data_IF_706882079394
#
_entry.id   IF_706882079394
#
_cell.length_a   1.000
_cell.length_b   1.000
_cell.length_c   1.000
_cell.angle_alpha   90.00
_cell.angle_beta   90.00
_cell.angle_gamma   90.00
#
_symmetry.space_group_name_H-M   'P 1'
#
loop_
_entity.id
_entity.type
_entity.pdbx_description
1 polymer ?
#
# COMPACT_ATOMS: atom_id res chain seq x y z
N UNK A 1 7.67 -16.37 -10.95
CA UNK A 1 6.85 -15.72 -10.01
C UNK A 1 4.91 -16.27 -9.78
N UNK A 2 4.90 -16.64 -8.81
CA UNK A 2 3.32 -16.67 -8.84
C UNK A 2 2.81 -15.77 -7.80
N UNK A 3 1.87 -15.15 -8.32
CA UNK A 3 1.04 -14.21 -7.89
C UNK A 3 -0.30 -14.87 -6.76
N UNK A 4 -0.52 -13.71 -5.64
CA UNK A 4 -0.94 -13.83 -4.48
C UNK A 4 -1.99 -12.93 -4.12
N UNK A 5 -3.53 -13.05 -3.92
CA UNK A 5 -4.35 -12.13 -3.35
C UNK A 5 -4.63 -12.27 -1.74
N UNK A 6 -4.11 -11.74 -0.94
CA UNK A 6 -4.67 -11.55 0.89
C UNK A 6 -5.39 -10.75 0.64
N UNK A 7 -6.76 -11.51 1.45
CA UNK A 7 -7.82 -10.99 2.30
C UNK A 7 -7.76 -10.82 3.55
N UNK A 8 -8.15 -9.45 4.46
CA UNK A 8 -7.79 -9.11 4.94
C UNK A 8 -9.17 -8.43 5.80
N UNK A 9 -9.44 -9.55 6.73
CA UNK A 9 -10.05 -9.30 7.86
C UNK A 9 -9.95 -8.25 9.30
N UNK A 10 -9.93 -6.95 9.05
CA UNK A 10 -9.21 -6.39 10.66
C UNK A 10 -10.07 -6.81 11.68
N UNK A 11 -9.18 -7.01 12.87
CA UNK A 11 -10.09 -7.63 14.20
C UNK A 11 -9.95 -6.07 14.95
N UNK A 12 -9.33 -5.43 14.94
CA UNK A 12 -9.17 -3.92 15.29
C UNK A 12 -8.78 -2.89 14.89
N UNK A 13 -8.86 -1.81 15.52
CA UNK A 13 -8.54 -0.80 14.52
C UNK A 13 -7.17 -0.39 14.07
N UNK A 14 -7.32 0.30 13.17
CA UNK A 14 -5.94 0.54 12.70
C UNK A 14 -5.16 2.12 12.55
N UNK A 15 -4.03 1.94 13.10
CA UNK A 15 -3.12 3.18 13.25
C UNK A 15 -2.30 3.55 12.36
N UNK A 16 -2.22 2.75 11.64
CA UNK A 16 -1.29 2.64 10.53
C UNK A 16 -1.60 2.48 9.24
N UNK A 17 -0.76 3.54 8.31
CA UNK A 17 -1.77 3.44 6.80
C UNK A 17 -0.55 1.91 6.33
N UNK A 18 -1.47 1.34 5.62
CA UNK A 18 -0.65 -0.18 4.97
C UNK A 18 -0.15 -0.11 3.82
N UNK A 19 1.27 0.80 3.73
CA UNK A 19 1.62 1.08 2.67
C UNK A 19 3.07 -0.42 2.27
N UNK A 20 3.03 -0.36 1.24
CA UNK A 20 3.68 -1.70 0.77
C UNK A 20 4.97 -1.81 1.40
N UNK A 21 5.52 -0.61 1.43
CA UNK A 21 6.74 -0.46 2.24
C UNK A 21 6.91 -1.07 3.72
N UNK A 22 5.70 -0.51 4.43
CA UNK A 22 5.72 -1.17 6.07
C UNK A 22 5.08 -2.20 5.82
N UNK A 23 4.44 -2.88 4.71
CA UNK A 23 3.69 -4.50 4.62
C UNK A 23 5.00 -5.26 4.46
N UNK A 24 6.15 -4.81 3.20
CA UNK A 24 7.69 -5.49 3.39
C UNK A 24 8.15 -5.40 4.67
N UNK A 25 8.46 -4.23 5.48
CA UNK A 25 9.02 -3.72 6.80
C UNK A 25 8.62 -5.11 7.73
N UNK A 26 7.39 -5.74 7.84
CA UNK A 26 6.84 -6.48 8.55
C UNK A 26 6.80 -7.76 8.65
N UNK A 27 7.15 -8.12 7.56
CA UNK A 27 7.69 -9.31 6.71
C UNK A 27 9.08 -9.58 7.21
N UNK A 28 9.82 -8.66 6.68
CA UNK A 28 11.10 -8.75 7.80
C UNK A 28 11.44 -9.19 9.00
N UNK A 29 10.65 -8.57 9.68
CA UNK A 29 10.76 -8.56 11.15
C UNK A 29 9.55 -9.92 11.45
N UNK A 30 9.11 -10.06 11.33
CA UNK A 30 8.17 -11.49 11.14
C UNK A 30 9.17 -12.47 10.87
N UNK A 31 10.07 -12.82 9.74
CA UNK A 31 11.02 -13.26 9.26
C UNK A 31 12.52 -13.73 10.42
N UNK A 32 12.68 -12.34 10.68
CA UNK A 32 13.99 -12.25 11.80
C UNK A 32 13.22 -13.04 13.21
N UNK A 33 12.30 -12.67 13.53
CA UNK A 33 11.55 -13.16 14.96
C UNK A 33 11.47 -14.46 14.94
N UNK A 34 10.85 -14.92 13.87
CA UNK A 34 10.62 -17.09 13.60
C UNK A 34 11.60 -17.56 13.40
N UNK A 35 12.07 -17.44 12.36
CA UNK A 35 13.63 -17.92 11.70
C UNK A 35 15.31 -17.12 11.93
N UNK A 36 14.91 -16.37 12.69
CA UNK A 36 16.19 -15.52 13.10
C UNK A 36 17.41 -14.44 12.21
N UNK A 37 18.25 -14.15 12.91
CA UNK A 37 18.43 -13.00 12.00
C UNK A 37 19.59 -13.17 10.83
N UNK A 38 20.02 -14.73 11.06
CA UNK A 38 20.88 -15.52 9.47
C UNK A 38 19.45 -15.89 8.20
N UNK A 39 18.39 -16.10 8.79
CA UNK A 39 17.54 -16.08 7.63
C UNK A 39 16.82 -14.85 7.04
N UNK A 40 16.79 -13.67 7.91
CA UNK A 40 16.46 -11.92 7.59
C UNK A 40 18.19 -11.86 6.61
N UNK A 41 18.97 -12.05 7.09
CA UNK A 41 19.68 -11.48 6.18
C UNK A 41 20.23 -12.06 4.90
N UNK A 42 19.95 -13.71 4.33
CA UNK A 42 19.70 -14.18 3.87
C UNK A 42 18.86 -13.96 2.79
N UNK A 43 17.24 -13.68 3.38
CA UNK A 43 15.90 -13.08 2.44
C UNK A 43 16.72 -11.62 2.03
N UNK A 44 16.79 -10.90 2.99
CA UNK A 44 17.34 -9.45 2.59
C UNK A 44 18.30 -9.29 1.44
N UNK A 45 19.33 -10.39 0.97
CA UNK A 45 19.90 -10.75 0.00
C UNK A 45 19.15 -10.95 -1.58
N UNK A 46 17.96 -12.19 -1.09
CA UNK A 46 17.06 -12.82 -2.25
C UNK A 46 16.19 -11.02 -3.12
N UNK A 47 16.17 -10.68 -1.74
CA UNK A 47 15.14 -9.33 -2.61
C UNK A 47 16.30 -8.71 -3.53
N UNK A 48 17.12 -8.58 -3.54
CA UNK A 48 18.14 -7.60 -4.62
C UNK A 48 17.91 -8.60 -5.63
N UNK A 49 17.69 -9.66 -6.33
CA UNK A 49 17.35 -10.51 -7.35
C UNK A 49 15.90 -11.13 -7.56
N UNK A 50 15.51 -11.19 -7.05
CA UNK A 50 14.18 -11.95 -6.54
C UNK A 50 13.00 -11.16 -5.65
N UNK A 51 13.12 -10.12 -5.60
CA UNK A 51 12.25 -9.30 -4.49
C UNK A 51 10.76 -9.84 -4.55
N UNK A 52 10.71 -10.00 -3.15
CA UNK A 52 9.02 -10.39 -2.90
C UNK A 52 8.53 -8.82 -3.01
N UNK A 53 7.07 -8.68 -3.97
CA UNK A 53 6.16 -7.84 -4.39
C UNK A 53 5.09 -7.32 -3.44
N UNK A 54 5.08 -6.24 -2.95
CA UNK A 54 3.39 -6.37 -2.60
C UNK A 54 2.71 -4.96 -2.89
N UNK A 55 1.60 -5.21 -2.74
CA UNK A 55 0.89 -3.89 -3.12
C UNK A 55 0.82 -2.89 -1.59
N UNK A 56 -0.11 -1.68 -1.89
CA UNK A 56 -0.86 -1.42 -0.53
C UNK A 56 -2.02 -1.91 -0.54
N UNK A 57 -2.19 -1.45 0.46
CA UNK A 57 -3.83 -1.91 0.72
C UNK A 57 -4.50 -1.44 -0.13
N UNK A 58 -5.64 -2.12 -0.48
CA UNK A 58 -7.00 -1.82 -1.70
C UNK A 58 -8.17 -1.98 -0.56
N UNK A 59 -9.15 -1.85 -0.43
CA UNK A 59 -10.30 -2.32 -0.72
C UNK A 59 -10.92 -3.19 -1.19
N UNK A 60 -11.24 -4.72 -0.21
CA UNK A 60 -11.94 -6.00 -1.36
C UNK A 60 -12.26 -5.22 -2.46
N UNK A 61 -12.37 -6.82 -3.99
CA UNK A 61 -12.81 -6.38 -5.25
C UNK A 61 -12.46 -4.95 -5.91
N UNK A 62 -11.72 -4.26 -5.17
CA UNK A 62 -11.35 -2.49 -6.22
C UNK A 62 -10.04 -2.82 -6.43
N UNK A 63 -9.85 -1.45 -6.83
CA UNK A 63 -8.21 -1.42 -7.58
C UNK A 63 -8.25 0.40 -7.09
N UNK A 64 -6.76 0.47 -7.29
CA UNK A 64 -6.23 2.02 -7.28
C UNK A 64 -6.86 2.79 -8.83
N UNK A 65 -7.22 3.63 -8.90
CA UNK A 65 -7.51 4.37 -10.02
C UNK A 65 -6.57 4.63 -11.11
N UNK A 66 -6.30 4.22 -12.31
CA UNK A 66 -4.84 4.28 -13.03
C UNK A 66 -4.98 5.84 -13.68
N UNK A 67 -3.91 5.93 -13.81
CA UNK A 67 -3.65 7.45 -14.47
C UNK A 67 -3.88 7.31 -15.77
N UNK A 68 -4.89 7.75 -16.16
CA UNK A 68 -5.17 8.13 -17.35
C UNK A 68 -4.39 9.52 -18.04
N UNK A 69 -4.16 9.57 -19.39
CA UNK A 69 -4.07 10.90 -20.32
C UNK A 69 -5.52 11.62 -20.12
N UNK A 70 -5.85 13.02 -19.84
CA UNK A 70 -6.90 13.59 -19.35
C UNK A 70 -7.58 13.71 -21.46
N UNK A 71 -9.14 13.33 -21.47
CA UNK A 71 -9.20 13.71 -22.63
C UNK A 71 -9.68 15.08 -23.00
N UNK A 72 -9.09 15.00 -24.34
CA UNK A 72 -8.92 16.50 -24.91
C UNK A 72 -10.33 17.10 -24.11
N UNK A 73 -10.59 18.78 -24.40
CA UNK A 73 -11.70 18.84 -23.73
C UNK A 73 -12.79 19.24 -24.97
N UNK A 74 -13.91 18.53 -25.35
CA UNK A 74 -14.55 19.30 -27.05
C UNK A 74 -14.98 20.28 -26.20
N UNK A 75 -15.06 21.05 -27.39
CA UNK A 75 -15.47 22.74 -27.01
C UNK A 75 -16.78 22.53 -26.68
N UNK A 76 -17.14 23.38 -25.42
CA UNK A 76 -18.93 23.45 -25.39
C UNK A 76 -18.46 23.70 -23.44
N UNK A 77 -19.69 24.84 -22.80
CA UNK A 77 -19.88 24.65 -21.73
C UNK A 77 -20.39 23.49 -20.75
N UNK A 78 -19.59 22.84 -19.89
CA UNK A 78 -20.44 21.24 -19.68
C UNK A 78 -21.84 21.93 -18.66
N UNK A 79 -22.86 20.57 -19.02
CA UNK A 79 -23.99 21.39 -17.94
C UNK A 79 -23.47 21.08 -16.60
N UNK A 80 -23.96 21.60 -15.69
CA UNK A 80 -23.49 21.76 -13.82
C UNK A 80 -23.68 20.32 -13.75
N UNK A 81 -24.16 19.30 -13.87
CA UNK A 81 -24.45 17.81 -13.43
C UNK A 81 -23.40 17.19 -14.40
N UNK A 82 -23.19 16.82 -15.38
CA UNK A 82 -21.60 16.28 -15.81
C UNK A 82 -20.67 17.05 -15.32
N UNK A 83 -20.75 18.19 -14.93
CA UNK A 83 -19.37 19.43 -14.02
C UNK A 83 -18.97 18.31 -13.07
N UNK A 84 -20.50 18.41 -11.84
CA UNK A 84 -20.05 17.84 -10.70
C UNK A 84 -19.76 16.09 -10.87
N UNK A 85 -19.95 15.75 -11.42
CA UNK A 85 -20.07 14.33 -11.79
C UNK A 85 -18.51 14.00 -11.45
N UNK A 86 -18.34 14.37 -13.37
CA UNK A 86 -16.50 14.73 -13.27
C UNK A 86 -15.59 14.81 -12.61
N UNK A 87 -16.18 15.67 -11.29
CA UNK A 87 -15.57 16.12 -10.00
C UNK A 87 -15.48 15.14 -9.22
N UNK A 88 -16.80 14.54 -8.90
CA UNK A 88 -16.51 13.46 -8.27
C UNK A 88 -15.79 12.68 -8.25
N UNK A 89 -16.02 11.90 -9.90
CA UNK A 89 -14.88 10.68 -10.52
C UNK A 89 -13.56 10.95 -9.73
N UNK A 90 -13.07 12.38 -10.34
CA UNK A 90 -11.80 12.41 -10.04
C UNK A 90 -11.07 12.77 -8.68
N UNK A 91 -12.08 12.64 -7.83
CA UNK A 91 -11.91 12.44 -5.89
C UNK A 91 -12.10 10.96 -5.65
N UNK A 92 -12.19 9.90 -6.55
CA UNK A 92 -12.30 8.71 -5.96
C UNK A 92 -10.74 8.07 -6.41
N UNK A 93 -10.49 7.57 -5.36
CA UNK A 93 -9.09 6.77 -5.43
C UNK A 93 -8.99 5.30 -5.22
N UNK A 94 -10.40 4.61 -6.17
CA UNK A 94 -10.34 3.16 -6.09
C UNK A 94 -11.32 3.23 -7.09
N UNK A 95 -11.67 1.59 -8.23
CA UNK A 95 -12.22 1.80 -9.23
C UNK A 95 -12.72 0.19 -8.74
N UNK A 96 -14.08 -0.25 -8.53
CA UNK A 96 -13.79 -1.53 -9.55
C UNK A 96 -12.97 -2.38 -9.52
N UNK A 97 -12.94 -3.31 -9.72
CA UNK A 97 -12.11 -4.53 -10.02
C UNK A 97 -12.11 -5.09 -11.39
N UNK A 98 -14.15 -5.58 -10.94
CA UNK A 98 -14.90 -5.79 -12.40
C UNK A 98 -14.65 -4.80 -13.83
N UNK A 99 -14.76 -3.73 -13.47
CA UNK A 99 -14.43 -2.93 -14.11
C UNK A 99 -13.24 -2.35 -14.37
N UNK A 100 -12.19 -2.35 -14.37
CA UNK A 100 -10.82 -2.73 -14.71
C UNK A 100 -10.81 -3.67 -15.28
N UNK A 101 -11.34 -4.55 -15.05
CA UNK A 101 -11.10 -5.75 -16.31
C UNK A 101 -12.21 -6.03 -17.57
N UNK A 102 -12.91 -5.46 -17.30
CA UNK A 102 -13.93 -5.00 -18.49
C UNK A 102 -13.46 -4.42 -19.52
N UNK A 103 -12.55 -3.23 -19.29
CA UNK A 103 -11.65 -2.17 -20.15
C UNK A 103 -10.51 -2.81 -20.25
N UNK A 104 -9.50 -3.27 -19.39
CA UNK A 104 -8.10 -3.68 -19.39
C UNK A 104 -7.59 -3.61 -20.65
N UNK A 105 -8.40 -4.60 -21.80
CA UNK A 105 -7.40 -4.51 -23.34
C UNK A 105 -7.92 -3.13 -24.23
N UNK A 106 -8.65 -2.19 -23.63
CA UNK A 106 -9.20 -1.25 -24.41
C UNK A 106 -9.62 0.23 -23.67
N UNK A 107 -8.37 0.08 -22.59
CA UNK A 107 -8.37 1.44 -21.90
C UNK A 107 -8.27 2.65 -21.62
N UNK A 108 -9.30 3.73 -21.84
CA UNK A 108 -9.10 4.69 -22.03
C UNK A 108 -9.86 5.99 -21.05
N UNK A 109 -9.71 7.60 -20.47
CA UNK A 109 -10.14 7.99 -19.60
C UNK A 109 -11.77 8.10 -19.93
N UNK A 110 -12.69 8.71 -21.33
CA UNK A 110 -13.67 8.41 -22.12
C UNK A 110 -14.71 7.16 -21.44
N UNK A 111 -13.97 6.02 -21.75
CA UNK A 111 -14.57 4.70 -21.29
C UNK A 111 -14.72 3.99 -19.70
N UNK A 112 -13.64 4.57 -19.17
CA UNK A 112 -13.66 4.62 -17.74
C UNK A 112 -14.38 5.42 -17.04
N UNK A 113 -14.57 6.82 -17.17
CA UNK A 113 -15.57 7.78 -16.95
C UNK A 113 -17.26 7.33 -16.79
N UNK A 114 -17.46 6.60 -18.38
CA UNK A 114 -18.37 6.31 -18.16
C UNK A 114 -18.97 5.00 -17.32
N UNK A 115 -17.90 4.08 -17.27
CA UNK A 115 -17.76 2.79 -16.68
C UNK A 115 -18.58 3.31 -15.33
N UNK A 116 -17.50 4.26 -14.16
CA UNK A 116 -17.69 4.69 -13.25
C UNK A 116 -19.25 5.38 -12.54
N UNK A 117 -20.17 6.06 -13.80
CA UNK A 117 -21.43 7.15 -13.76
C UNK A 117 -22.57 5.91 -13.70
N UNK A 118 -22.12 4.65 -14.36
CA UNK A 118 -23.02 3.62 -14.40
C UNK A 118 -23.24 2.45 -13.03
N UNK A 119 -22.14 2.85 -12.51
CA UNK A 119 -21.84 2.19 -10.81
C UNK A 119 -22.17 3.58 -10.00
N UNK A 120 -23.12 3.17 -8.96
CA UNK A 120 -23.61 3.74 -8.03
C UNK A 120 -22.54 4.13 -7.08
N UNK A 121 -21.96 5.59 -6.66
CA UNK A 121 -20.54 5.26 -5.76
C UNK A 121 -21.07 4.83 -4.26
N UNK A 122 -20.71 3.69 -4.30
CA UNK A 122 -20.70 2.81 -2.79
C UNK A 122 -19.32 3.69 -1.97
N UNK A 123 -19.34 3.97 -0.90
CA UNK A 123 -18.45 4.48 -0.01
C UNK A 123 -17.50 3.95 0.22
N UNK A 124 -16.07 3.16 -0.66
CA UNK A 124 -15.18 1.88 -0.89
C UNK A 124 -14.34 2.34 0.16
N UNK A 125 -14.60 3.42 0.85
CA UNK A 125 -13.10 3.54 1.58
C UNK A 125 -12.95 2.70 3.19
N UNK A 126 -14.47 2.34 3.51
CA UNK A 126 -14.70 1.51 4.02
C UNK A 126 -14.15 1.50 6.34
N UNK A 127 -13.38 2.90 5.79
CA UNK A 127 -12.56 3.41 7.06
C UNK A 127 -13.23 4.10 7.57
N UNK A 128 -13.83 4.36 8.80
CA UNK A 128 -14.32 5.97 9.68
C UNK A 128 -12.78 6.23 10.44
N UNK A 129 -12.07 7.33 10.29
CA UNK A 129 -11.34 8.32 10.54
C UNK A 129 -11.63 8.68 11.97
N UNK A 130 -11.32 8.59 13.44
CA UNK A 130 -11.45 8.86 14.94
C UNK A 130 -10.37 9.74 15.57
N UNK A 131 -10.89 10.24 16.29
CA UNK A 131 -9.62 10.76 17.54
C UNK A 131 -9.89 10.14 18.74
N UNK A 132 -9.08 9.19 19.57
CA UNK A 132 -8.93 8.69 20.72
C UNK A 132 -7.61 9.70 21.57
N UNK A 133 -8.77 9.99 22.40
CA UNK A 133 -8.31 11.34 23.55
C UNK A 133 -7.26 10.35 25.21
N UNK A 134 -6.07 10.43 25.08
CA UNK A 134 -5.28 9.78 25.93
C UNK A 134 -4.70 10.44 27.12
N UNK A 135 -4.71 10.10 28.42
CA UNK A 135 -4.63 10.95 29.78
C UNK A 135 -3.68 9.93 29.96
N UNK A 136 -2.21 10.74 30.46
CA UNK A 136 -0.86 9.99 31.41
C UNK A 136 -1.30 10.94 32.83
N UNK A 137 -1.60 9.42 33.59
CA UNK A 137 -1.62 9.73 34.88
C UNK A 137 -0.12 9.08 35.16
N UNK A 138 0.53 10.98 36.55
CA UNK A 138 1.47 10.51 37.21
C UNK A 138 0.85 9.88 38.59
N UNK A 139 1.72 8.68 39.01
CA UNK A 139 1.54 7.60 39.43
C UNK A 139 1.41 8.33 40.97
N UNK A 140 2.67 9.56 41.41
CA UNK A 140 2.53 10.03 42.62
C UNK A 140 1.20 10.53 43.21
N UNK A 141 1.12 11.65 41.87
CA UNK A 141 -0.08 12.25 42.27
C UNK A 141 -1.44 11.99 41.97
N UNK A 142 -1.67 10.94 41.39
CA UNK A 142 -2.54 10.57 40.54
C UNK A 142 -3.41 11.30 39.62
N UNK A 143 -2.84 12.07 38.95
CA UNK A 143 -3.63 13.32 38.41
C UNK A 143 -2.93 13.37 36.89
N UNK A 144 -3.20 13.79 35.91
CA UNK A 144 -3.15 14.16 34.65
C UNK A 144 -1.99 15.40 34.88
N UNK A 145 -0.69 15.62 34.56
CA UNK A 145 0.10 16.46 34.77
C UNK A 145 -0.41 17.29 33.30
N UNK A 146 -0.38 19.20 34.15
CA UNK A 146 -0.61 20.35 33.50
C UNK A 146 0.22 20.25 32.27
N UNK A 147 1.12 19.89 31.76
CA UNK A 147 1.98 19.81 30.57
C UNK A 147 1.97 18.15 29.92
N UNK A 148 1.87 17.96 28.85
CA UNK A 148 1.98 17.00 28.13
C UNK A 148 1.48 15.89 28.98
N UNK A 149 -0.17 16.12 29.54
CA UNK A 149 -0.50 15.13 29.78
C UNK A 149 -2.14 14.33 29.27
N UNK A 150 -2.25 14.84 28.24
CA UNK A 150 -2.83 14.49 26.96
C UNK A 150 -2.38 14.68 25.68
N UNK A 151 -2.93 13.42 25.15
CA UNK A 151 -2.34 13.47 23.77
C UNK A 151 -3.40 12.60 23.04
N UNK A 152 -3.57 13.38 21.52
CA UNK A 152 -4.23 12.55 20.61
C UNK A 152 -3.71 11.40 19.96
N UNK A 153 -5.03 11.04 19.08
CA UNK A 153 -4.14 9.75 18.29
C UNK A 153 -5.43 9.42 17.34
N UNK A 154 -4.67 9.52 16.49
CA UNK A 154 -5.57 9.32 14.80
C UNK A 154 -6.22 7.85 14.95
N UNK A 155 -6.84 7.44 14.93
CA UNK A 155 -7.36 6.10 14.45
C UNK A 155 -8.29 5.65 13.59
N UNK A 156 -8.24 4.58 12.89
CA UNK A 156 -9.40 4.35 11.50
C UNK A 156 -9.43 3.18 11.99
N UNK A 157 -11.12 3.08 12.15
CA UNK A 157 -11.86 2.37 12.67
C UNK A 157 -12.73 1.15 11.26
N UNK A 158 -12.42 -0.11 11.01
CA UNK A 158 -13.19 -0.59 10.06
C UNK A 158 -15.03 -0.62 10.44
N UNK A 159 -15.43 -0.41 9.12
CA UNK A 159 -16.93 -0.65 9.36
C UNK A 159 -17.13 -1.92 9.51
N UNK A 160 -18.35 -2.27 9.87
CA UNK A 160 -18.70 -3.70 9.84
C UNK A 160 -18.35 -4.64 8.43
N UNK A 161 -18.30 -5.44 8.88
CA UNK A 161 -17.50 -6.83 7.93
C UNK A 161 -16.34 -6.08 6.94
N UNK A 162 -16.12 -4.76 7.30
CA UNK A 162 -14.84 -4.38 6.00
C UNK A 162 -14.05 -4.82 6.13
N UNK A 163 -13.84 -5.42 5.10
CA UNK A 163 -12.39 -6.25 4.30
C UNK A 163 -11.67 -5.29 3.51
N UNK A 164 -9.77 -5.40 3.71
CA UNK A 164 -9.43 -5.60 2.33
C UNK A 164 -8.46 -6.53 1.72
N UNK A 165 -7.94 -6.05 0.66
CA UNK A 165 -7.19 -6.94 0.19
C UNK A 165 -5.46 -6.50 -0.24
N UNK A 166 -4.65 -7.00 -0.42
CA UNK A 166 -3.77 -6.92 -0.64
C UNK A 166 -2.79 -8.00 -1.55
N UNK A 167 -2.08 -7.80 -2.30
CA UNK A 167 -1.43 -8.72 -3.82
C UNK A 167 0.23 -8.89 -2.99
N UNK A 168 0.26 -10.15 -3.28
CA UNK A 168 1.73 -10.10 -3.50
C UNK A 168 2.38 -11.18 -4.21
N UNK A 169 3.63 -10.63 -5.28
CA UNK A 169 4.69 -11.56 -5.61
C UNK A 169 5.47 -12.03 -5.44
N UNK A 170 5.91 -13.17 -5.50
CA UNK A 170 6.66 -14.14 -4.60
C UNK A 170 7.21 -15.48 -5.72
N UNK A 171 8.14 -15.88 -5.29
CA UNK A 171 8.65 -17.54 -5.64
C UNK A 171 7.82 -18.71 -5.03
N UNK A 172 6.53 -18.68 -5.50
CA UNK A 172 5.61 -20.34 -4.88
C UNK A 172 6.66 -21.00 -4.08
N UNK A 173 7.78 -21.19 -4.18
CA UNK A 173 8.54 -21.84 -3.02
C UNK A 173 7.94 -21.40 -1.59
N UNK A 174 7.87 -19.99 -1.91
CA UNK A 174 7.80 -18.64 -0.86
C UNK A 174 6.63 -18.88 -0.11
N UNK A 175 5.57 -19.61 -0.47
CA UNK A 175 4.16 -19.40 -0.20
C UNK A 175 4.30 -19.94 1.42
N UNK A 176 4.60 -20.96 1.73
CA UNK A 176 4.58 -21.17 3.42
C UNK A 176 4.56 -20.11 4.44
N UNK A 177 6.07 -19.77 3.82
CA UNK A 177 6.76 -18.55 4.61
C UNK A 177 5.74 -17.28 4.43
N UNK A 178 5.06 -16.92 3.85
CA UNK A 178 4.63 -15.85 3.15
C UNK A 178 3.40 -15.47 4.37
N UNK A 179 2.86 -17.37 4.54
CA UNK A 179 1.49 -17.15 5.43
C UNK A 179 2.25 -17.25 6.80
N UNK A 180 2.94 -18.40 7.15
CA UNK A 180 3.34 -17.78 8.47
C UNK A 180 3.63 -16.91 8.95
N UNK A 181 4.11 -15.73 8.25
CA UNK A 181 4.73 -14.40 8.19
C UNK A 181 3.50 -13.40 8.33
N UNK A 182 2.79 -13.64 7.38
CA UNK A 182 1.16 -13.16 8.05
C UNK A 182 0.64 -13.29 8.72
N UNK A 183 0.60 -14.96 9.39
CA UNK A 183 -0.23 -15.51 10.61
C UNK A 183 0.45 -14.62 12.07
N UNK A 184 1.85 -14.62 11.87
CA UNK A 184 2.32 -14.12 13.01
C UNK A 184 1.77 -12.28 12.62
N UNK A 185 2.23 -11.41 12.13
CA UNK A 185 1.98 -10.04 11.76
C UNK A 185 0.25 -9.62 12.59
N UNK A 186 -0.56 -10.80 11.82
CA UNK A 186 -2.01 -10.09 12.20
C UNK A 186 -2.25 -10.76 13.53
N UNK A 187 -1.78 -11.95 14.56
CA UNK A 187 -1.55 -12.00 16.01
C UNK A 187 -1.06 -10.96 16.69
N UNK A 188 0.49 -10.36 15.95
CA UNK A 188 1.08 -9.35 17.32
C UNK A 188 0.60 -8.02 16.46
N UNK A 189 0.13 -7.56 15.85
CA UNK A 189 -0.71 -6.55 15.08
C UNK A 189 0.11 -5.47 14.36
N UNK A 190 -0.12 -5.25 13.55
CA UNK A 190 0.71 -4.16 11.94
C UNK A 190 0.79 -2.82 12.99
N UNK A 191 2.19 -2.37 12.64
CA UNK A 191 2.40 -0.86 12.88
C UNK A 191 2.35 -0.23 14.34
N UNK A 192 2.29 0.34 14.32
CA UNK A 192 1.78 1.81 15.48
C UNK A 192 0.73 1.31 16.94
N UNK A 193 1.06 1.35 18.23
CA UNK A 193 0.33 0.70 19.07
C UNK A 193 -0.05 -0.85 18.72
N UNK A 194 0.68 -1.64 18.33
CA UNK A 194 0.22 -3.04 18.38
C UNK A 194 0.23 -3.85 19.78
N UNK A 195 1.41 -3.29 20.60
CA UNK A 195 0.73 -3.71 21.90
C UNK A 195 -0.30 -3.60 23.16
N UNK A 196 -1.21 -2.22 22.19
CA UNK A 196 -2.38 -2.24 23.01
C UNK A 196 -3.74 -2.83 22.10
N UNK A 197 -3.13 -3.87 21.12
CA UNK A 197 -4.28 -4.62 20.37
C UNK A 197 -4.49 -3.99 18.98
N UNK A 198 -3.95 -3.15 18.69
CA UNK A 198 -4.15 -2.56 17.46
C UNK A 198 -3.78 -3.15 15.91
N UNK A 199 -4.15 -2.99 14.59
CA UNK A 199 -3.61 -3.76 13.60
C UNK A 199 -3.81 -4.81 13.64
N UNK A 200 -4.33 -5.86 14.68
CA UNK A 200 -4.88 -7.25 14.61
C UNK A 200 -5.75 -7.35 13.27
N UNK A 201 -5.59 -8.87 13.01
CA UNK A 201 -6.66 -8.88 11.60
C UNK A 201 -6.28 -10.91 11.42
N UNK A 202 -7.12 -11.42 11.02
CA UNK A 202 -7.08 -12.08 10.26
C UNK A 202 -7.06 -12.29 8.85
N UNK A 203 -6.72 -13.36 8.15
CA UNK A 203 -6.59 -13.22 6.65
C UNK A 203 -6.93 -14.86 6.17
N UNK A 204 -7.37 -14.73 4.66
CA UNK A 204 -7.29 -15.73 3.56
C UNK A 204 -6.05 -15.68 2.63
N UNK A 205 -5.59 -16.20 2.12
CA UNK A 205 -4.62 -16.46 0.83
C UNK A 205 -4.91 -17.32 -0.52
N UNK A 206 -5.24 -16.41 -1.62
CA UNK A 206 -5.22 -17.29 -2.50
C UNK A 206 -4.40 -16.90 -3.80
N UNK A 207 -4.09 -17.92 -4.68
CA UNK A 207 -3.17 -17.84 -5.80
C UNK A 207 -4.26 -16.81 -6.79
N UNK A 208 -3.44 -15.83 -7.35
CA UNK A 208 -4.07 -14.83 -8.15
C UNK A 208 -3.85 -14.83 -9.35
N UNK A 209 -4.36 -15.17 -10.79
CA UNK A 209 -4.57 -14.73 -12.21
C UNK A 209 -4.60 -14.33 -13.20
N UNK A 210 -6.13 -13.55 -12.41
CA UNK A 210 -7.12 -13.36 -13.51
C UNK A 210 -6.60 -11.28 -13.30
N UNK A 211 -6.23 -10.89 -12.48
CA UNK A 211 -5.82 -9.67 -12.42
C UNK A 211 -4.09 -9.56 -13.47
N UNK A 212 -3.38 -10.62 -12.55
CA UNK A 212 -2.27 -10.12 -12.99
C UNK A 212 -2.05 -11.07 -14.68
N UNK A 213 -2.86 -11.74 -15.55
CA UNK A 213 -2.73 -11.87 -16.81
C UNK A 213 -2.88 -11.07 -17.53
N UNK A 214 -3.25 -9.92 -17.48
CA UNK A 214 -2.77 -8.55 -18.55
C UNK A 214 -1.60 -8.96 -19.07
N UNK A 215 -1.99 -8.96 -20.98
CA UNK A 215 -0.98 -8.36 -21.81
C UNK A 215 -0.85 -7.15 -22.12
N UNK A 216 -0.13 -6.42 -22.12
CA UNK A 216 -0.79 -4.79 -22.47
C UNK A 216 0.79 -3.81 -22.59
N UNK A 217 0.34 -2.78 -23.36
CA UNK A 217 1.24 -1.75 -23.55
C UNK A 217 1.90 -1.10 -22.13
N UNK A 218 0.99 -0.89 -21.52
CA UNK A 218 0.86 -0.36 -20.32
C UNK A 218 1.14 -0.95 -18.86
N UNK A 219 1.88 -0.54 -17.80
CA UNK A 219 1.94 -0.91 -16.89
C UNK A 219 0.55 -0.07 -15.68
N UNK A 220 -0.04 -0.52 -14.75
CA UNK A 220 -0.34 0.08 -13.38
C UNK A 220 -0.05 -0.50 -12.01
N UNK A 221 0.71 0.32 -11.16
CA UNK A 221 1.56 0.31 -9.91
C UNK A 221 0.21 -0.09 -8.87
N UNK A 222 0.33 -1.31 -8.06
CA UNK A 222 -0.72 -1.50 -7.35
C UNK A 222 0.09 -0.79 -5.74
N UNK A 223 1.18 -0.66 -5.72
CA UNK A 223 2.19 -0.03 -4.28
C UNK A 223 3.04 0.84 -4.56
N UNK A 224 3.17 1.60 -3.34
CA UNK A 224 4.10 2.37 -3.28
C UNK A 224 5.38 2.61 -3.74
N UNK A 225 6.03 3.15 -5.06
CA UNK A 225 7.59 2.49 -5.07
C UNK A 225 8.12 4.15 -5.83
N UNK A 226 9.15 3.80 -6.09
CA UNK A 226 10.25 4.87 -6.83
C UNK A 226 10.13 4.85 -8.67
N UNK A 227 9.47 6.09 -8.81
CA UNK A 227 10.05 6.04 -10.56
C UNK A 227 11.44 5.16 -10.71
N UNK A 228 11.61 4.90 -11.90
CA UNK A 228 13.15 4.64 -12.33
C UNK A 228 13.37 4.80 -13.83
N UNK A 229 14.16 4.30 -14.58
CA UNK A 229 14.22 4.58 -15.94
C UNK A 229 13.88 3.77 -16.62
N UNK A 230 13.78 2.36 -16.09
CA UNK A 230 12.87 1.38 -16.51
C UNK A 230 11.13 1.75 -16.71
N UNK A 231 10.63 3.09 -16.69
CA UNK A 231 9.12 3.31 -16.46
C UNK A 231 9.29 4.74 -16.95
N UNK A 232 9.01 4.44 -18.55
CA UNK A 232 8.72 5.29 -19.42
C UNK A 232 7.63 6.34 -19.36
N UNK A 233 7.01 7.27 -19.75
CA UNK A 233 6.23 8.17 -19.65
C UNK A 233 5.30 7.94 -18.16
N UNK A 234 5.93 8.20 -17.18
CA UNK A 234 5.29 7.66 -15.73
C UNK A 234 3.88 9.04 -15.57
N UNK A 235 3.22 8.45 -15.09
CA UNK A 235 2.26 9.66 -15.04
C UNK A 235 1.89 9.28 -13.27
N UNK A 236 2.20 9.77 -12.43
CA UNK A 236 1.81 9.45 -11.05
C UNK A 236 1.34 10.72 -10.28
N UNK A 237 0.95 10.28 -9.22
CA UNK A 237 0.85 11.34 -7.62
C UNK A 237 2.13 11.18 -6.84
N UNK A 238 2.62 12.20 -6.17
CA UNK A 238 3.68 11.92 -4.81
C UNK A 238 2.64 11.95 -3.64
N UNK A 239 3.73 10.46 -3.00
CA UNK A 239 3.29 10.51 -1.81
C UNK A 239 4.76 10.52 -0.70
N UNK A 240 4.78 11.09 -0.05
CA UNK A 240 6.05 11.50 0.80
C UNK A 240 5.84 10.76 2.39
N UNK A 241 7.01 9.89 2.28
CA UNK A 241 6.71 8.58 3.60
C UNK A 241 7.56 9.03 4.21
N UNK A 242 7.19 9.18 5.83
CA UNK A 242 7.97 9.56 6.64
C UNK A 242 8.01 8.11 7.40
N UNK A 243 9.21 7.43 7.46
CA UNK A 243 9.09 6.04 7.47
C UNK A 243 10.34 5.86 9.05
N UNK A 244 10.02 4.90 10.26
CA UNK A 244 10.06 4.61 11.67
C UNK A 244 10.45 3.42 11.62
N UNK A 245 11.60 3.19 11.83
CA UNK A 245 12.62 1.87 12.60
C UNK A 245 11.76 1.39 13.80
N UNK A 246 11.33 -0.45 13.65
CA UNK A 246 10.49 -0.84 14.43
C UNK A 246 11.89 -1.70 15.27
N UNK A 247 10.75 -2.42 16.41
CA UNK A 247 11.51 -2.97 17.16
C UNK A 247 12.93 -2.66 18.28
N UNK A 248 13.56 -3.39 18.12
CA UNK A 248 14.95 -2.63 19.54
C UNK A 248 15.04 -1.34 18.44
N UNK A 249 14.82 -0.99 17.18
CA UNK A 249 15.82 0.29 16.99
C UNK A 249 14.92 1.80 17.18
N UNK A 250 13.99 1.55 17.92
CA UNK A 250 12.66 2.24 18.12
C UNK A 250 13.01 2.50 19.70
N UNK A 251 13.88 1.45 20.24
CA UNK A 251 13.87 1.68 22.09
C UNK A 251 14.84 2.77 22.78
N UNK A 252 15.57 3.06 21.94
CA UNK A 252 16.95 3.85 22.21
C UNK A 252 18.02 3.90 21.80
N UNK A 253 18.98 5.11 21.94
CA UNK A 253 20.30 4.79 21.63
C UNK A 253 20.57 5.65 20.33
N UNK A 254 19.79 5.62 19.48
CA UNK A 254 19.96 6.01 17.74
C UNK A 254 18.57 6.60 17.61
N UNK A 255 18.77 7.79 16.66
CA UNK A 255 17.31 8.26 16.17
C UNK A 255 16.13 7.37 15.36
N UNK A 256 15.08 7.08 15.55
CA UNK A 256 14.68 5.84 14.54
C UNK A 256 13.86 5.99 13.57
N UNK A 257 14.24 7.48 12.83
CA UNK A 257 13.54 8.01 12.05
C UNK A 257 14.77 8.02 10.81
N UNK A 258 13.68 7.46 9.35
CA UNK A 258 14.52 7.12 7.78
C UNK A 258 14.45 8.83 7.56
N UNK A 259 15.21 8.96 7.03
CA UNK A 259 14.97 10.20 5.86
C UNK A 259 13.24 10.16 5.48
N UNK A 260 12.72 11.50 4.74
CA UNK A 260 11.90 11.28 4.10
C UNK A 260 12.02 10.46 2.59
N UNK A 261 11.23 9.81 2.35
CA UNK A 261 11.25 9.03 0.57
C UNK A 261 9.61 9.69 -0.28
N UNK A 262 10.49 9.88 -1.33
CA UNK A 262 8.92 10.60 -2.07
C UNK A 262 9.09 9.45 -2.49
N UNK A 263 7.66 9.12 -2.98
CA UNK A 263 7.40 7.51 -3.81
C UNK A 263 5.79 8.05 -4.57
N UNK A 264 6.00 6.95 -6.03
CA UNK A 264 5.04 7.87 -6.73
C UNK A 264 3.56 6.23 -5.85
N UNK A 265 2.40 7.08 -5.83
CA UNK A 265 0.78 6.16 -5.21
C UNK A 265 0.48 5.35 -6.08
N UNK A 266 0.06 3.79 -5.29
CA UNK A 266 -1.01 2.97 -6.22
C UNK A 266 -1.86 3.98 -7.32
N UNK A 267 -1.53 3.09 -8.36
CA UNK A 267 -2.70 3.94 -9.57
C UNK A 267 -1.66 4.86 -10.40
N UNK A 268 -0.34 4.50 -10.38
CA UNK A 268 0.73 5.31 -11.17
C UNK A 268 0.51 4.58 -12.89
N UNK A 269 1.05 4.69 -14.09
CA UNK A 269 1.35 4.22 -14.93
C UNK A 269 2.44 4.63 -15.44
N UNK A 270 2.94 3.55 -16.48
CA UNK A 270 4.12 4.09 -17.18
C UNK A 270 4.18 3.14 -18.39
N UNK A 271 4.87 3.07 -18.91
CA UNK A 271 5.23 2.37 -20.53
C UNK A 271 6.51 1.29 -19.65
N UNK A 272 6.29 0.04 -19.81
CA UNK A 272 7.32 -0.79 -18.66
C UNK A 272 8.48 -0.86 -19.84
N UNK A 273 9.44 -0.41 -19.75
CA UNK A 273 10.89 -0.82 -20.31
C UNK A 273 11.44 -2.10 -19.88
N UNK A 274 11.05 -3.13 -20.54
CA UNK A 274 11.91 -4.49 -20.07
C UNK A 274 10.80 -5.35 -18.82
N UNK A 275 11.65 -6.25 -18.15
CA UNK A 275 10.58 -7.21 -17.49
C UNK A 275 10.55 -6.31 -15.97
N UNK A 276 9.78 -6.43 -15.14
CA UNK A 276 9.43 -6.43 -13.33
C UNK A 276 10.74 -6.88 -13.20
N UNK A 277 11.31 -6.77 -11.77
CA UNK A 277 10.82 -5.53 -10.82
C UNK A 277 11.05 -4.16 -11.30
N UNK A 278 9.92 -3.54 -11.15
CA UNK A 278 10.22 -2.24 -11.31
C UNK A 278 10.51 -1.18 -9.84
N UNK A 279 10.90 0.02 -9.86
CA UNK A 279 11.23 0.25 -8.53
C UNK A 279 12.35 0.07 -8.03
N UNK A 280 13.03 -0.15 -6.76
CA UNK A 280 14.19 -0.63 -6.41
C UNK A 280 13.94 -0.02 -4.59
N UNK A 281 14.93 -1.46 -3.96
CA UNK A 281 15.42 -1.26 -2.63
C UNK A 281 16.04 -0.74 -2.11
N UNK A 282 15.56 0.87 -1.75
CA UNK A 282 16.86 1.94 -1.39
C UNK A 282 17.39 1.81 -0.30
N UNK A 283 18.61 1.54 -0.31
CA UNK A 283 19.97 1.43 0.76
C UNK A 283 19.95 3.16 1.30
N UNK A 284 20.92 2.83 1.95
CA UNK A 284 21.37 4.36 2.88
C UNK A 284 20.19 5.54 3.31
N UNK A 285 19.05 4.56 3.31
CA UNK A 285 17.89 5.87 4.30
C UNK A 285 18.15 6.15 5.60
N UNK A 286 19.09 6.11 6.05
CA UNK A 286 19.08 6.70 7.14
C UNK A 286 20.45 7.38 7.78
N UNK A 287 20.45 8.31 8.48
CA UNK A 287 21.63 9.69 8.64
C UNK A 287 22.92 8.84 9.62
N UNK A 288 22.52 7.66 10.44
CA UNK A 288 23.42 6.83 11.11
C UNK A 288 23.86 6.11 10.16
N UNK A 289 25.08 6.25 9.83
CA UNK A 289 26.34 5.24 8.93
C UNK A 289 25.95 4.06 9.24
N UNK A 290 26.55 3.84 10.64
CA UNK A 290 26.07 1.87 11.37
C UNK A 290 24.76 1.51 10.97
N UNK A 291 24.08 2.36 10.71
CA UNK A 291 22.16 2.07 10.17
C UNK A 291 22.37 1.71 8.61
N UNK A 292 23.79 1.97 7.83
CA UNK A 292 24.00 1.49 6.63
C UNK A 292 23.01 0.19 5.92
N UNK A 293 22.46 -0.28 6.92
CA UNK A 293 22.37 -2.24 6.42
C UNK A 293 20.92 -1.55 5.98
N UNK A 294 19.90 -0.69 6.69
CA UNK A 294 18.84 -0.47 6.42
C UNK A 294 18.50 -0.15 5.09
N UNK A 295 17.02 -0.92 4.93
CA UNK A 295 16.38 -0.68 3.55
C UNK A 295 15.13 0.08 3.62
N UNK A 296 14.76 0.17 2.34
CA UNK A 296 13.46 0.87 2.59
C UNK A 296 12.56 0.09 1.37
N UNK A 297 11.98 -0.64 0.89
CA UNK A 297 10.78 -1.31 0.14
C UNK A 297 10.42 -0.05 -0.92
N UNK A 298 10.62 -0.01 -2.05
CA UNK A 298 9.83 0.78 -3.05
C UNK A 298 9.70 0.60 -4.48
N UNK A 299 9.83 -0.54 -4.41
CA UNK A 299 9.34 -1.50 -5.38
C UNK A 299 7.32 -1.08 -6.52
N UNK A 300 7.55 -1.58 -7.52
CA UNK A 300 5.81 -1.61 -8.12
C UNK A 300 5.74 -2.91 -8.34
N UNK A 301 4.42 -3.21 -7.72
CA UNK A 301 3.83 -4.61 -8.13
C UNK A 301 2.68 -4.05 -9.53
N UNK A 302 2.86 -4.30 -10.78
CA UNK A 302 2.05 -4.00 -11.89
C UNK A 302 1.30 -4.72 -12.13
N UNK A 303 -0.07 -4.37 -12.81
CA UNK A 303 -0.75 -5.05 -13.61
C UNK A 303 -1.16 -4.46 -14.81
N UNK A 304 -0.75 -5.18 -15.84
CA UNK A 304 -0.92 -4.50 -17.03
C UNK A 304 -2.23 -4.55 -17.71
N UNK A 305 -2.42 -3.36 -18.85
CA UNK A 305 -3.55 -2.95 -19.50
C UNK A 305 -3.14 -2.25 -20.70
N UNK A 306 -3.68 -2.15 -21.59
CA UNK A 306 -3.67 -1.95 -23.23
C UNK A 306 -4.58 -0.23 -23.19
N UNK A 307 -3.41 0.72 -23.03
CA UNK A 307 -3.99 1.82 -23.56
C UNK A 307 -4.30 2.29 -24.75
N UNK A 308 -5.28 2.91 -25.00
CA UNK A 308 -5.77 3.54 -26.30
C UNK A 308 -6.22 4.34 -26.32
N UNK A 309 -5.87 5.25 -27.68
CA UNK A 309 -6.17 6.90 -27.36
C UNK A 309 -7.73 6.85 -28.17
N UNK A 310 -8.33 8.14 -27.23
CA UNK A 310 -9.38 8.32 -27.19
C UNK A 310 -10.58 8.47 -28.76
#
# INVERSE_FOLDING_TARGET
>A
MAYFRIIITPSGPLTTEWVSGTIWGHMAWAIRYLEGESALAQWMREQESSPWLFSSRIPENMLPLPLLPPAAKKGGKPSLEAFSLSKNVAKTAYIPERLFLSLRDQLNEPALLEGLKKITPENHSGLESGHLFHNCIDRNSGRTPDAGGLFVENIKWPGENQRFQIFAAADPACRKRLESSLAFIGQSGFGANASTGRGSFSFEIKEETALFAGTGNRAMSLSHGVITPAMQNPRYKLHTHYGKLGGHFATGGRSPFKYPILMARPGATFDPAGDPPFGKLLGKVHHDESLGFIRHYAFHLPTYFTEVTP
#
